data_IF_032874401655
#
_entry.id   IF_032874401655
#
_cell.length_a   1.000
_cell.length_b   1.000
_cell.length_c   1.000
_cell.angle_alpha   90.00
_cell.angle_beta   90.00
_cell.angle_gamma   90.00
#
_symmetry.space_group_name_H-M   'P 1'
#
loop_
_entity.id
_entity.type
_entity.pdbx_description
1 polymer ?
#
# COMPACT_ATOMS: atom_id res chain seq x y z
N UNK A 1 -8.87 -7.03 12.74
CA UNK A 1 -7.29 -6.97 13.32
C UNK A 1 -6.27 -7.56 12.67
N UNK A 2 -4.57 -7.44 12.58
CA UNK A 2 -3.66 -7.80 11.99
C UNK A 2 -2.80 -7.80 12.97
N UNK A 3 -1.78 -8.85 13.14
CA UNK A 3 -0.90 -9.20 13.91
C UNK A 3 0.41 -9.69 13.09
N UNK A 4 1.36 -8.69 13.28
CA UNK A 4 2.57 -9.43 12.89
C UNK A 4 4.03 -9.89 14.08
N UNK A 5 4.10 -11.40 13.91
CA UNK A 5 4.68 -11.73 15.42
C UNK A 5 5.72 -12.19 15.03
N UNK A 6 7.37 -11.45 15.16
CA UNK A 6 8.46 -11.71 14.72
C UNK A 6 9.19 -12.39 13.42
N UNK A 7 8.28 -11.10 12.51
CA UNK A 7 8.37 -11.73 11.14
C UNK A 7 9.88 -11.07 10.66
N UNK A 8 10.45 -12.36 9.99
CA UNK A 8 11.84 -12.17 9.18
C UNK A 8 12.16 -13.07 8.17
N UNK A 9 12.71 -12.58 7.35
CA UNK A 9 12.66 -12.49 5.77
C UNK A 9 13.95 -12.26 5.46
N UNK A 10 14.44 -13.21 4.35
CA UNK A 10 16.02 -13.28 3.80
C UNK A 10 16.06 -13.77 2.80
N UNK A 11 16.93 -13.66 1.61
CA UNK A 11 16.91 -13.87 0.41
C UNK A 11 18.62 -14.48 0.39
N UNK A 12 18.42 -14.97 -0.38
CA UNK A 12 20.13 -15.61 -0.61
C UNK A 12 20.67 -15.15 -1.96
N UNK A 13 21.80 -14.42 -2.00
CA UNK A 13 22.45 -13.84 -3.12
C UNK A 13 23.46 -14.79 -3.12
N UNK A 14 24.27 -14.16 -4.19
CA UNK A 14 25.57 -14.88 -4.78
C UNK A 14 26.75 -14.10 -3.90
N UNK A 15 26.20 -13.38 -3.22
CA UNK A 15 27.59 -12.98 -2.16
C UNK A 15 26.90 -13.37 -0.83
N UNK A 16 26.53 -14.10 -0.22
CA UNK A 16 25.75 -14.64 0.94
C UNK A 16 24.42 -14.65 0.98
N UNK A 17 23.71 -14.84 2.37
CA UNK A 17 22.42 -14.28 2.59
C UNK A 17 22.26 -12.99 3.24
N UNK A 18 21.35 -12.16 3.03
CA UNK A 18 20.70 -10.69 3.06
C UNK A 18 19.81 -10.92 3.85
N UNK A 19 19.64 -10.24 5.43
CA UNK A 19 18.25 -9.92 5.55
C UNK A 19 17.11 -8.93 5.06
N UNK A 20 16.41 -8.78 4.51
CA UNK A 20 15.60 -7.60 4.23
C UNK A 20 14.84 -7.48 5.26
N UNK A 21 13.96 -8.48 6.10
CA UNK A 21 13.30 -8.08 7.34
C UNK A 21 13.88 -8.89 8.91
N UNK A 22 13.96 -7.91 9.90
CA UNK A 22 14.83 -8.36 10.44
C UNK A 22 13.91 -8.49 12.13
N UNK A 23 13.16 -9.42 12.32
CA UNK A 23 12.20 -9.23 13.72
C UNK A 23 10.98 -8.41 14.18
N UNK A 24 9.98 -7.93 12.82
CA UNK A 24 9.24 -6.76 13.15
C UNK A 24 8.12 -7.78 13.57
N UNK A 25 7.83 -6.99 14.95
CA UNK A 25 6.55 -7.35 15.47
C UNK A 25 5.71 -6.16 15.42
N UNK A 26 4.34 -6.33 15.16
CA UNK A 26 3.70 -4.86 15.08
C UNK A 26 1.81 -5.28 14.94
N UNK A 27 1.27 -4.67 15.63
CA UNK A 27 -0.54 -4.87 15.92
C UNK A 27 -0.94 -3.61 15.19
N UNK A 28 -1.84 -3.87 14.19
CA UNK A 28 -2.49 -3.26 13.13
C UNK A 28 -3.95 -3.19 13.64
N UNK A 29 -4.29 -2.17 14.57
CA UNK A 29 -5.93 -2.36 14.82
C UNK A 29 -7.01 -2.37 13.59
N UNK A 30 -7.98 -2.51 13.49
CA UNK A 30 -9.22 -2.35 12.57
C UNK A 30 -9.67 -1.31 12.20
N UNK A 31 -9.86 -0.48 11.18
CA UNK A 31 -10.45 0.78 10.68
C UNK A 31 -9.50 1.84 11.32
N UNK A 32 -8.22 1.45 10.84
CA UNK A 32 -7.07 2.42 11.29
C UNK A 32 -6.43 2.57 9.85
N UNK A 33 -5.78 3.67 9.58
CA UNK A 33 -5.15 4.23 8.61
C UNK A 33 -3.40 4.07 9.32
N UNK A 34 -3.08 3.34 8.59
CA UNK A 34 -1.72 3.13 8.72
C UNK A 34 -0.63 3.61 7.77
N UNK A 35 0.39 4.41 8.05
CA UNK A 35 1.28 4.77 6.90
C UNK A 35 2.67 3.94 7.04
N UNK A 36 3.47 3.04 6.09
CA UNK A 36 4.43 2.73 6.06
C UNK A 36 5.49 3.76 5.46
N UNK A 37 6.14 4.45 6.36
CA UNK A 37 7.08 5.27 5.31
C UNK A 37 8.77 4.86 5.99
N UNK A 38 9.87 5.51 5.42
CA UNK A 38 11.92 5.23 5.43
C UNK A 38 12.14 4.94 4.15
N UNK A 39 13.25 5.00 4.15
CA UNK A 39 14.33 4.59 3.53
C UNK A 39 13.82 3.89 2.18
N UNK A 40 14.13 4.04 0.94
CA UNK A 40 14.24 3.23 -0.08
C UNK A 40 15.21 1.68 0.51
N UNK A 41 14.20 1.00 0.13
CA UNK A 41 15.58 -0.47 0.21
C UNK A 41 15.34 -1.25 1.42
N UNK A 42 14.52 0.24 2.33
CA UNK A 42 14.01 -0.12 3.81
C UNK A 42 13.20 -1.56 4.56
N UNK A 43 12.42 -1.65 3.26
CA UNK A 43 11.97 -3.17 3.31
C UNK A 43 10.40 -2.97 3.50
N UNK A 44 9.57 -2.22 3.63
CA UNK A 44 8.40 -1.20 3.22
C UNK A 44 7.29 -2.40 2.59
N UNK A 45 7.71 -2.46 0.64
CA UNK A 45 7.21 -2.62 0.38
C UNK A 45 7.43 -4.93 0.07
N UNK A 46 8.05 -5.08 1.11
CA UNK A 46 8.75 -6.83 1.35
C UNK A 46 7.42 -7.07 2.71
N UNK A 47 7.56 -6.28 3.11
CA UNK A 47 6.82 -6.40 4.42
C UNK A 47 5.05 -6.72 4.01
N UNK A 48 4.84 -5.60 3.01
CA UNK A 48 3.47 -5.24 2.47
C UNK A 48 3.22 -6.67 1.82
N UNK A 49 4.11 -7.22 1.37
CA UNK A 49 4.01 -8.45 0.29
C UNK A 49 3.84 -9.68 0.86
N UNK A 50 4.69 -9.54 2.47
CA UNK A 50 5.02 -11.25 3.31
C UNK A 50 3.11 -10.78 3.73
N UNK A 51 3.00 -9.46 4.03
CA UNK A 51 1.46 -9.37 4.34
C UNK A 51 0.32 -10.21 3.77
N UNK A 52 0.37 -10.07 2.50
CA UNK A 52 -0.47 -10.33 1.26
C UNK A 52 -0.36 -12.30 0.96
N UNK A 53 0.64 -12.88 1.41
CA UNK A 53 1.15 -13.96 1.25
C UNK A 53 1.92 -13.89 -0.50
N UNK A 54 2.21 -12.83 -1.20
CA UNK A 54 3.12 -12.74 -2.18
C UNK A 54 4.63 -13.22 -1.88
N UNK A 55 5.20 -13.15 -0.82
CA UNK A 55 6.10 -13.61 -0.27
C UNK A 55 6.28 -14.34 0.57
N UNK A 56 6.63 -15.39 1.05
CA UNK A 56 6.49 -16.17 2.39
C UNK A 56 7.69 -15.47 3.55
N UNK A 57 7.21 -15.44 4.77
CA UNK A 57 8.42 -14.61 5.64
C UNK A 57 9.02 -16.17 5.96
N UNK A 58 10.81 -15.79 5.85
CA UNK A 58 11.74 -17.30 6.72
C UNK A 58 11.10 -17.59 8.43
N UNK A 59 10.64 -16.49 8.79
CA UNK A 59 10.04 -16.89 9.83
C UNK A 59 9.07 -15.74 10.55
N UNK A 60 8.75 -16.36 12.26
CA UNK A 60 7.57 -15.21 12.52
C UNK A 60 5.79 -16.17 12.40
N UNK A 61 5.46 -15.23 12.78
CA UNK A 61 3.81 -15.71 11.97
C UNK A 61 3.26 -14.13 12.08
N UNK A 62 1.79 -14.17 11.50
CA UNK A 62 0.79 -13.15 10.75
C UNK A 62 -0.60 -14.42 11.37
N UNK A 63 -1.04 -13.52 12.54
CA UNK A 63 -2.51 -13.40 12.29
C UNK A 63 -3.72 -12.43 11.96
N UNK A 64 -4.74 -12.93 11.75
CA UNK A 64 -5.64 -11.79 10.38
C UNK A 64 -6.63 -12.24 11.27
N UNK A 65 -7.37 -10.98 12.44
CA UNK A 65 -8.39 -11.76 13.27
C UNK A 65 -8.30 -13.00 13.82
N UNK A 66 -7.50 -12.70 15.17
CA UNK A 66 -6.68 -14.16 15.42
C UNK A 66 -6.51 -15.52 14.90
N UNK A 67 -6.59 -15.64 13.36
CA UNK A 67 -6.46 -17.00 13.04
C UNK A 67 -4.62 -16.56 12.00
N UNK A 68 -4.13 -17.88 12.47
CA UNK A 68 -2.94 -17.91 11.40
C UNK A 68 -2.81 -17.93 10.10
N UNK A 69 -2.46 -17.14 9.42
CA UNK A 69 -3.08 -16.60 8.04
C UNK A 69 -1.54 -16.75 6.90
N UNK A 70 -0.49 -16.95 8.05
CA UNK A 70 1.06 -17.20 7.89
C UNK A 70 1.23 -18.19 6.09
N UNK A 71 0.92 -19.37 6.21
CA UNK A 71 0.98 -20.49 5.11
C UNK A 71 -0.09 -20.24 4.44
N UNK A 72 -1.10 -19.30 4.20
CA UNK A 72 -2.08 -19.32 3.40
C UNK A 72 -1.97 -18.61 2.11
N UNK A 73 -2.13 -19.07 1.19
CA UNK A 73 -2.08 -18.54 -0.33
C UNK A 73 -2.49 -16.88 -0.32
N UNK A 74 -1.79 -16.34 -1.26
CA UNK A 74 -2.43 -15.22 -2.00
C UNK A 74 -4.30 -15.25 -2.28
N UNK A 75 -4.54 -16.10 -2.88
CA UNK A 75 -6.57 -16.39 -3.14
C UNK A 75 -7.03 -16.43 -1.84
N UNK A 76 -6.17 -17.27 -0.86
CA UNK A 76 -6.74 -18.13 0.20
C UNK A 76 -6.96 -15.88 1.23
N UNK A 77 -5.73 -15.38 1.33
CA UNK A 77 -5.95 -14.31 2.14
C UNK A 77 -6.61 -13.37 1.37
N UNK A 78 -6.74 -13.62 -0.08
CA UNK A 78 -7.62 -12.34 -0.92
C UNK A 78 -9.14 -13.01 -0.32
N UNK A 79 -9.27 -14.22 -0.33
CA UNK A 79 -11.05 -14.35 0.05
C UNK A 79 -11.59 -14.27 1.40
N UNK A 80 -10.26 -13.67 2.72
CA UNK A 80 -10.13 -13.09 3.74
C UNK A 80 -10.68 -11.40 3.85
N UNK A 81 -10.62 -11.14 2.61
CA UNK A 81 -10.82 -9.54 2.53
C UNK A 81 -9.57 -8.85 2.48
N UNK A 82 -8.33 -9.78 2.49
CA UNK A 82 -7.38 -8.91 2.15
C UNK A 82 -6.84 -8.48 0.54
N UNK A 83 -7.00 -6.79 0.22
CA UNK A 83 -6.82 -6.55 -1.11
C UNK A 83 -5.31 -6.24 -1.15
N UNK A 84 -4.40 -5.95 -1.95
CA UNK A 84 -3.23 -5.54 -2.44
C UNK A 84 -3.55 -4.43 -3.87
N UNK A 85 -2.78 -3.12 -3.51
CA UNK A 85 -2.42 -2.64 -4.95
C UNK A 85 -0.81 -2.57 -4.76
N UNK A 86 -0.59 -3.04 -6.14
CA UNK A 86 0.56 -3.11 -6.61
C UNK A 86 1.22 -1.91 -6.92
N UNK A 87 2.94 -1.72 -6.80
CA UNK A 87 3.48 -0.12 -7.42
C UNK A 87 3.47 -0.19 -8.37
N UNK A 88 3.59 -1.66 -8.81
CA UNK A 88 3.03 -1.30 -11.30
C UNK A 88 2.36 -2.41 -11.33
N UNK A 89 1.05 -1.58 -11.56
CA UNK A 89 0.06 -2.35 -11.64
C UNK A 89 0.33 -3.81 -12.93
N UNK A 90 -0.46 -4.53 -12.54
CA UNK A 90 -0.45 -5.62 -14.11
C UNK A 90 -1.34 -5.31 -15.02
N UNK A 91 -0.81 -5.32 -16.29
CA UNK A 91 -2.00 -5.12 -17.23
C UNK A 91 -2.70 -6.93 -17.76
N UNK A 92 -4.07 -6.50 -18.47
CA UNK A 92 -4.64 -7.67 -18.91
C UNK A 92 -4.79 -7.06 -20.66
N UNK A 93 -4.39 -7.96 -21.52
CA UNK A 93 -4.90 -7.90 -22.46
C UNK A 93 -6.24 -8.46 -22.71
N UNK A 94 -7.73 -7.83 -23.16
CA UNK A 94 -8.48 -8.78 -23.49
C UNK A 94 -9.36 -8.74 -22.26
N UNK A 95 -9.34 -7.80 -21.64
CA UNK A 95 -9.99 -7.83 -20.28
C UNK A 95 -10.31 -5.93 -19.95
N UNK A 96 -11.38 -5.88 -20.42
CA UNK A 96 -12.10 -4.71 -19.68
C UNK A 96 -11.97 -4.03 -18.39
N UNK A 97 -11.80 -2.33 -18.19
CA UNK A 97 -12.27 -1.90 -16.72
C UNK A 97 -13.32 -2.11 -16.59
N UNK A 98 -14.59 -2.52 -17.15
CA UNK A 98 -15.87 -3.04 -16.89
C UNK A 98 -15.98 -4.63 -16.38
N UNK A 99 -14.97 -5.29 -16.88
CA UNK A 99 -14.82 -6.89 -16.60
C UNK A 99 -13.63 -7.04 -15.38
N UNK A 100 -13.09 -6.22 -14.99
CA UNK A 100 -12.31 -6.13 -13.87
C UNK A 100 -12.86 -5.49 -12.78
N UNK A 101 -13.72 -4.91 -12.99
CA UNK A 101 -14.78 -4.40 -11.55
C UNK A 101 -15.63 -5.38 -11.28
N UNK A 102 -16.34 -5.67 -12.40
CA UNK A 102 -16.94 -7.05 -12.69
C UNK A 102 -16.14 -8.28 -11.44
N UNK A 103 -15.14 -8.92 -12.00
CA UNK A 103 -14.54 -9.49 -11.31
C UNK A 103 -14.15 -9.27 -9.74
N UNK A 104 -13.43 -7.87 -9.44
CA UNK A 104 -13.31 -7.68 -8.21
C UNK A 104 -15.06 -7.46 -7.26
N UNK A 105 -15.70 -7.23 -7.65
CA UNK A 105 -16.95 -7.23 -6.86
C UNK A 105 -17.39 -8.65 -6.57
N UNK A 106 -16.85 -9.72 -7.25
CA UNK A 106 -17.36 -11.16 -7.05
C UNK A 106 -18.44 -11.52 -7.34
N UNK A 107 -19.63 -10.35 -8.06
CA UNK A 107 -20.88 -10.70 -8.69
C UNK A 107 -21.26 -10.61 -10.07
N UNK A 108 -22.03 -11.24 -10.51
CA UNK A 108 -22.23 -11.88 -12.09
C UNK A 108 -22.61 -10.47 -12.96
N UNK A 109 -22.80 -9.42 -12.36
CA UNK A 109 -23.43 -8.24 -13.10
C UNK A 109 -22.95 -7.14 -12.14
N UNK A 110 -22.54 -6.11 -12.29
CA UNK A 110 -22.10 -5.22 -12.08
C UNK A 110 -22.91 -3.71 -12.93
N UNK A 111 -23.89 -2.83 -12.16
CA UNK A 111 -24.64 -2.02 -12.62
C UNK A 111 -23.65 -0.58 -13.24
N UNK A 112 -23.87 -0.17 -14.51
CA UNK A 112 -22.79 1.11 -15.05
C UNK A 112 -22.85 2.34 -14.00
N UNK A 113 -23.99 2.41 -13.22
CA UNK A 113 -23.76 3.08 -12.15
C UNK A 113 -22.54 3.05 -11.06
N UNK A 114 -22.86 1.46 -10.72
CA UNK A 114 -21.96 1.30 -9.71
C UNK A 114 -20.25 1.67 -10.07
N UNK A 115 -20.37 0.75 -11.48
CA UNK A 115 -19.03 1.21 -12.10
C UNK A 115 -18.88 2.40 -11.92
N UNK A 116 -19.80 3.47 -12.53
CA UNK A 116 -19.09 5.00 -12.56
C UNK A 116 -18.85 5.61 -11.08
N UNK A 117 -19.56 5.04 -9.94
CA UNK A 117 -19.16 5.45 -8.79
C UNK A 117 -17.85 5.07 -8.14
N UNK A 118 -17.14 3.96 -8.94
CA UNK A 118 -15.80 3.35 -8.06
C UNK A 118 -15.10 4.44 -9.49
N UNK A 119 -15.07 4.65 -10.29
CA UNK A 119 -14.37 5.27 -11.28
C UNK A 119 -13.63 6.31 -11.15
N UNK A 120 -15.36 7.69 -10.74
CA UNK A 120 -15.14 8.39 -10.33
C UNK A 120 -14.50 8.44 -8.72
N UNK A 121 -14.36 7.60 -7.73
CA UNK A 121 -13.22 8.09 -6.79
C UNK A 121 -12.32 8.44 -7.27
N UNK A 122 -12.08 7.66 -8.14
CA UNK A 122 -10.02 7.76 -8.31
C UNK A 122 -9.80 8.06 -9.65
N UNK A 123 -10.95 9.44 -10.07
CA UNK A 123 -10.68 10.46 -10.85
C UNK A 123 -11.04 9.99 -12.38
N UNK A 124 -11.52 8.87 -12.50
CA UNK A 124 -11.85 8.26 -14.24
C UNK A 124 -13.09 8.34 -14.28
N UNK A 125 -14.00 9.11 -15.71
CA UNK A 125 -14.89 8.57 -15.86
C UNK A 125 -15.71 7.50 -16.40
N UNK A 126 -16.62 6.84 -15.85
CA UNK A 126 -16.66 5.50 -16.43
C UNK A 126 -17.41 5.64 -17.88
N UNK A 127 -17.83 6.72 -18.95
CA UNK A 127 -17.79 6.76 -20.23
C UNK A 127 -16.98 7.00 -20.94
N UNK A 128 -15.77 7.05 -20.78
CA UNK A 128 -14.42 7.11 -21.24
C UNK A 128 -13.29 5.93 -21.48
N UNK A 129 -13.66 4.73 -19.97
CA UNK A 129 -13.00 4.20 -19.72
C UNK A 129 -13.82 2.39 -19.54
N UNK A 130 -15.08 2.50 -19.66
CA UNK A 130 -15.58 1.36 -19.04
C UNK A 130 -15.09 -0.16 -20.20
N UNK A 131 -15.64 0.72 -21.55
CA UNK A 131 -14.96 -0.67 -22.39
C UNK A 131 -14.01 -0.41 -23.39
N UNK A 132 -12.56 0.00 -22.62
CA UNK A 132 -11.29 -0.26 -22.94
C UNK A 132 -10.56 -1.20 -22.40
N UNK A 133 -9.92 -1.87 -23.11
CA UNK A 133 -8.69 -2.87 -22.12
C UNK A 133 -7.56 -2.46 -21.52
N UNK A 134 -7.85 -3.09 -20.25
CA UNK A 134 -6.32 -2.56 -19.05
C UNK A 134 -4.84 -3.34 -19.85
N UNK A 135 -5.19 -2.56 -21.80
CA UNK A 135 -3.68 -2.67 -21.45
C UNK A 135 -2.55 -1.94 -21.89
N UNK A 136 -1.61 -1.78 -22.81
CA UNK A 136 -0.26 -0.92 -23.41
C UNK A 136 -1.18 0.36 -23.70
N UNK A 137 -2.02 0.94 -24.25
CA UNK A 137 -3.14 2.00 -24.66
C UNK A 137 -3.28 3.04 -23.36
N UNK A 138 -3.35 2.11 -21.93
CA UNK A 138 -3.49 3.43 -20.95
C UNK A 138 -2.29 3.45 -20.32
N UNK A 139 -2.02 4.89 -19.79
CA UNK A 139 -0.82 5.26 -19.06
C UNK A 139 -0.84 4.57 -17.79
N UNK A 140 0.57 4.51 -17.33
CA UNK A 140 0.48 4.03 -16.14
C UNK A 140 -0.14 4.63 -14.96
N UNK A 141 -0.47 5.57 -14.61
CA UNK A 141 -1.26 6.28 -13.73
C UNK A 141 -2.49 6.32 -14.04
N UNK A 142 -3.32 6.17 -15.19
CA UNK A 142 -4.64 5.10 -15.49
C UNK A 142 -4.77 4.30 -15.11
N UNK A 143 -3.33 3.31 -15.37
CA UNK A 143 -3.66 1.88 -15.03
C UNK A 143 -3.77 1.65 -13.24
N UNK A 144 -2.80 2.67 -12.63
CA UNK A 144 -2.91 2.40 -10.84
C UNK A 144 -4.29 2.80 -10.62
N UNK A 145 -4.92 4.12 -11.14
CA UNK A 145 -6.54 3.90 -10.64
C UNK A 145 -7.14 3.21 -10.78
N UNK A 146 -7.07 2.93 -12.05
CA UNK A 146 -7.76 1.63 -12.38
C UNK A 146 -7.62 0.67 -11.04
N UNK A 147 -6.64 0.07 -11.11
CA UNK A 147 -6.08 -0.89 -10.15
C UNK A 147 -6.50 -0.21 -8.74
N UNK A 148 -6.73 0.82 -8.31
CA UNK A 148 -7.23 1.02 -7.06
C UNK A 148 -8.90 1.03 -7.19
N UNK A 149 -9.69 1.59 -8.05
CA UNK A 149 -10.71 1.53 -8.38
C UNK A 149 -11.27 0.00 -8.03
N UNK A 150 -10.52 -0.93 -8.11
CA UNK A 150 -10.72 -2.77 -8.57
C UNK A 150 -10.81 -2.84 -6.85
N UNK A 151 -9.79 -2.58 -6.40
CA UNK A 151 -9.79 -2.65 -4.85
C UNK A 151 -10.84 -2.23 -4.04
N UNK A 152 -11.19 -1.06 -4.09
CA UNK A 152 -12.14 -0.44 -3.38
C UNK A 152 -13.57 -0.92 -3.76
N UNK A 153 -13.58 -1.80 -5.41
CA UNK A 153 -14.95 -2.40 -5.43
C UNK A 153 -15.39 -3.54 -5.06
N UNK A 154 -13.86 -4.67 -4.43
CA UNK A 154 -13.85 -5.71 -3.49
C UNK A 154 -14.08 -5.62 -2.61
N UNK A 155 -14.30 -4.11 -2.05
CA UNK A 155 -15.28 -4.09 -0.34
C UNK A 155 -14.28 -5.15 0.64
N UNK A 156 -12.98 -4.97 0.57
CA UNK A 156 -12.08 -5.76 1.18
C UNK A 156 -11.95 -5.31 2.73
N UNK A 157 -11.80 -5.92 3.55
CA UNK A 157 -11.79 -5.38 5.49
C UNK A 157 -10.27 -4.66 5.85
N UNK A 158 -9.17 -5.14 4.77
CA UNK A 158 -7.93 -5.34 4.88
C UNK A 158 -7.11 -4.55 3.81
N UNK A 159 -6.94 -3.25 3.20
CA UNK A 159 -6.36 -2.37 1.85
C UNK A 159 -4.90 -2.00 2.22
N UNK A 160 -4.28 -2.68 1.32
CA UNK A 160 -2.78 -2.41 1.21
C UNK A 160 -2.45 -1.15 -0.02
N UNK A 161 -1.75 -0.51 -0.06
CA UNK A 161 -1.19 0.26 -0.88
C UNK A 161 -0.11 0.39 -1.30
N UNK A 162 0.74 0.13 -2.12
CA UNK A 162 2.18 0.39 -2.16
C UNK A 162 2.52 1.28 -2.86
N UNK A 163 2.95 2.51 -3.02
CA UNK A 163 2.99 3.80 -4.00
C UNK A 163 1.78 3.61 -4.63
N UNK A 164 0.79 4.50 -4.03
CA UNK A 164 -0.67 4.84 -4.47
C UNK A 164 -0.55 5.62 -5.75
N UNK A 165 0.09 6.48 -5.21
CA UNK A 165 0.89 7.46 -5.89
C UNK A 165 1.78 7.75 -6.99
N UNK A 166 2.77 6.47 -7.48
CA UNK A 166 3.41 6.56 -8.44
C UNK A 166 2.58 6.79 -9.60
N UNK A 167 3.86 7.37 -10.50
CA UNK A 167 2.72 7.94 -11.89
C UNK A 167 1.99 8.41 -11.85
N UNK A 168 1.06 9.28 -10.80
CA UNK A 168 -0.16 9.79 -10.96
C UNK A 168 0.39 11.72 -11.37
N UNK A 169 -0.52 11.63 -12.03
CA UNK A 169 -0.38 13.90 -12.15
C UNK A 169 -1.19 14.20 -10.34
N UNK A 170 -0.91 15.29 -10.18
CA UNK A 170 -0.91 15.72 -9.17
C UNK A 170 -2.58 16.26 -8.54
N UNK A 171 -3.78 16.54 -10.11
CA UNK A 171 -4.90 16.30 -9.66
C UNK A 171 -5.70 15.11 -9.44
N UNK A 172 -5.22 14.16 -10.15
CA UNK A 172 -5.84 12.90 -9.89
C UNK A 172 -4.89 12.43 -9.08
N UNK A 173 -3.80 12.82 -8.16
CA UNK A 173 -3.45 12.36 -6.86
C UNK A 173 -4.08 12.99 -5.71
N UNK A 174 -4.60 14.48 -5.96
CA UNK A 174 -5.30 14.97 -4.98
C UNK A 174 -6.84 14.62 -4.50
N UNK A 175 -7.60 13.74 -5.81
CA UNK A 175 -8.72 12.89 -5.53
C UNK A 175 -8.47 11.71 -5.11
N UNK A 176 -6.94 11.46 -5.25
CA UNK A 176 -7.01 9.86 -4.59
C UNK A 176 -7.20 9.99 -3.36
N UNK A 177 -6.42 11.13 -2.51
CA UNK A 177 -5.92 11.32 -1.36
C UNK A 177 -7.51 11.70 -0.18
N UNK A 178 -8.63 12.47 -1.47
CA UNK A 178 -9.98 12.72 -0.58
C UNK A 178 -10.42 11.14 -0.50
N UNK A 179 -10.13 10.36 -1.48
CA UNK A 179 -10.64 9.23 -1.57
C UNK A 179 -10.28 8.22 -0.27
N UNK A 180 -9.01 8.34 -0.18
CA UNK A 180 -8.45 7.74 1.05
C UNK A 180 -8.98 8.21 2.45
N UNK A 181 -8.68 9.50 2.57
CA UNK A 181 -10.01 10.40 3.90
C UNK A 181 -10.92 10.48 3.97
N UNK A 182 -11.92 9.49 2.72
CA UNK A 182 -13.34 9.70 2.41
C UNK A 182 -13.47 7.98 3.35
N UNK A 183 -12.50 7.05 3.15
CA UNK A 183 -12.63 5.65 2.95
C UNK A 183 -12.50 5.51 4.84
N UNK A 184 -10.97 5.95 5.22
CA UNK A 184 -10.79 6.20 6.39
C UNK A 184 -11.80 6.81 7.63
N UNK A 185 -12.57 7.79 7.00
CA UNK A 185 -13.45 8.30 7.63
C UNK A 185 -14.67 7.79 8.18
N UNK A 186 -15.22 7.23 7.20
CA UNK A 186 -16.01 5.97 6.87
C UNK A 186 -15.97 4.86 8.08
N UNK A 187 -14.87 4.61 8.71
CA UNK A 187 -14.19 3.52 9.46
C UNK A 187 -15.25 2.11 9.08
N UNK A 188 -14.62 1.96 7.21
CA UNK A 188 -15.35 0.51 6.74
C UNK A 188 -14.48 -0.36 6.63
N UNK A 189 -12.87 -0.10 6.12
CA UNK A 189 -11.45 -0.92 6.13
C UNK A 189 -10.76 -0.47 7.01
N UNK A 190 -9.67 -0.99 7.11
CA UNK A 190 -8.02 -0.96 7.89
C UNK A 190 -7.37 -0.71 6.28
N UNK A 191 -6.86 0.26 6.42
CA UNK A 191 -5.74 0.48 5.47
C UNK A 191 -4.28 0.93 6.11
N UNK A 192 -3.46 0.30 5.40
CA UNK A 192 -1.93 -0.14 5.18
C UNK A 192 -1.29 0.90 3.63
N UNK A 193 -1.18 1.76 3.56
CA UNK A 193 -0.78 2.71 2.42
C UNK A 193 1.06 3.13 3.22
N UNK A 194 1.86 2.26 1.97
CA UNK A 194 3.06 2.79 1.75
C UNK A 194 3.46 4.16 0.93
N UNK A 195 4.06 5.53 1.22
CA UNK A 195 4.33 6.28 0.47
C UNK A 195 5.06 7.16 1.26
N UNK A 196 5.84 8.33 0.68
CA UNK A 196 6.66 9.28 0.99
C UNK A 196 5.96 10.29 0.86
N UNK A 197 4.67 10.35 0.66
CA UNK A 197 4.14 11.67 0.36
C UNK A 197 3.46 12.54 1.60
N UNK A 198 3.40 13.58 2.04
CA UNK A 198 3.82 14.21 2.83
C UNK A 198 1.74 14.15 3.14
N UNK A 199 1.01 14.40 2.07
CA UNK A 199 -0.46 14.40 2.44
C UNK A 199 -1.00 13.33 2.75
N UNK A 200 -0.26 12.05 2.48
CA UNK A 200 -0.83 11.09 2.45
C UNK A 200 -0.31 10.51 3.86
N UNK A 201 0.75 10.83 4.68
CA UNK A 201 1.51 10.79 6.07
C UNK A 201 0.55 11.46 7.01
N UNK A 202 -0.11 12.77 6.50
CA UNK A 202 -0.64 13.45 7.39
C UNK A 202 -2.40 12.57 7.41
N UNK A 203 -2.26 11.90 6.28
CA UNK A 203 -3.85 11.22 6.91
C UNK A 203 -4.05 10.05 7.75
N UNK A 204 -2.54 9.63 7.88
CA UNK A 204 -2.63 8.32 9.64
C UNK A 204 -3.14 8.62 10.63
N UNK A 205 -3.53 7.79 11.19
CA UNK A 205 -3.43 7.88 12.47
C UNK A 205 -1.82 7.41 13.22
N UNK A 206 -1.07 6.41 12.58
CA UNK A 206 -0.15 5.77 13.15
C UNK A 206 0.95 5.83 11.90
N UNK A 207 1.48 6.42 11.74
CA UNK A 207 2.55 6.15 11.00
C UNK A 207 4.09 5.13 11.43
N UNK A 208 4.68 4.56 10.71
CA UNK A 208 5.55 3.38 11.18
C UNK A 208 7.19 3.53 10.15
N UNK A 209 7.81 4.14 10.59
CA UNK A 209 9.20 4.39 9.99
C UNK A 209 9.77 2.90 9.51
N UNK A 210 9.97 2.50 8.33
CA UNK A 210 10.96 1.19 8.15
C UNK A 210 11.89 1.58 7.56
N UNK A 211 13.48 1.21 8.11
CA UNK A 211 14.45 1.31 7.60
C UNK A 211 15.26 0.24 8.41
N UNK A 212 16.43 -0.38 7.53
CA UNK A 212 17.20 -1.69 7.75
C UNK A 212 16.48 -2.72 8.10
N UNK A 213 15.14 -3.21 7.40
CA UNK A 213 14.53 -4.16 7.16
C UNK A 213 14.19 -4.05 9.14
N UNK A 214 14.06 -3.23 9.82
CA UNK A 214 13.39 -2.98 10.96
C UNK A 214 12.16 -1.86 11.36
N UNK A 215 11.65 -1.97 12.62
CA UNK A 215 10.90 -0.23 12.88
C UNK A 215 11.88 0.17 13.56
N UNK A 216 12.10 1.45 12.72
CA UNK A 216 13.16 2.77 13.60
C UNK A 216 12.04 3.46 14.20
N UNK A 217 10.96 3.96 14.39
CA UNK A 217 9.64 4.99 14.81
C UNK A 217 8.50 4.06 14.67
N UNK A 218 7.90 4.50 15.77
CA UNK A 218 6.47 3.91 15.50
C UNK A 218 5.54 5.24 16.48
N UNK A 219 4.36 5.78 15.82
CA UNK A 219 3.66 6.90 16.49
C UNK A 219 2.09 7.50 16.43
N UNK A 220 1.83 8.04 16.69
CA UNK A 220 0.79 9.18 15.98
C UNK A 220 2.05 10.01 14.97
N UNK A 221 1.01 10.31 13.71
CA UNK A 221 1.07 11.10 13.09
C UNK A 221 2.22 12.79 13.69
N UNK A 222 0.98 13.28 14.40
CA UNK A 222 2.00 14.60 15.54
C UNK A 222 3.41 14.08 16.12
N UNK A 223 3.49 12.44 16.68
CA UNK A 223 4.73 12.04 17.45
C UNK A 223 6.18 12.29 16.17
N UNK A 224 5.71 11.47 15.36
CA UNK A 224 6.59 10.96 14.57
C UNK A 224 6.75 11.83 13.07
N UNK A 225 5.90 12.58 12.62
CA UNK A 225 6.17 13.50 11.11
C UNK A 225 7.18 14.23 11.50
N UNK A 226 7.24 14.85 12.80
CA UNK A 226 8.25 15.98 12.82
C UNK A 226 9.11 15.52 12.39
N UNK A 227 9.90 14.32 13.07
CA UNK A 227 10.84 13.12 13.24
C UNK A 227 11.81 12.65 11.66
N UNK A 228 10.73 12.66 11.08
CA UNK A 228 10.70 12.25 9.64
C UNK A 228 11.15 13.59 8.76
N UNK A 229 10.74 14.70 9.43
CA UNK A 229 11.15 16.25 8.63
C UNK A 229 12.71 16.14 8.97
N UNK A 230 12.74 16.12 10.45
CA UNK A 230 14.41 16.24 11.32
C UNK A 230 15.19 15.78 10.52
N UNK A 231 14.95 14.64 10.03
CA UNK A 231 15.89 13.28 9.22
C UNK A 231 16.20 13.64 8.14
N UNK A 232 15.14 14.23 7.10
CA UNK A 232 15.24 14.76 5.94
C UNK A 232 16.56 16.13 5.77
N UNK A 233 16.02 16.80 6.76
CA UNK A 233 16.78 18.35 6.84
C UNK A 233 18.48 18.15 7.41
N UNK A 234 18.57 17.20 7.96
CA UNK A 234 20.09 16.89 8.97
C UNK A 234 20.89 16.44 8.42
N UNK A 235 20.80 15.94 6.98
CA UNK A 235 21.26 14.41 6.27
C UNK A 235 22.09 14.81 4.71
N UNK A 236 23.05 15.79 5.26
CA UNK A 236 23.64 15.76 4.31
C UNK A 236 25.61 15.97 4.66
N UNK A 237 26.09 15.15 4.68
CA UNK A 237 27.73 14.90 5.83
C UNK A 237 28.33 15.43 4.87
N UNK A 238 28.32 16.09 4.11
CA UNK A 238 29.50 16.91 3.00
C UNK A 238 29.00 18.63 3.38
N UNK A 239 28.25 18.97 3.95
CA UNK A 239 27.73 20.25 4.60
C UNK A 239 28.87 20.51 5.96
N UNK A 240 28.90 19.42 6.71
CA UNK A 240 29.46 19.65 8.31
C UNK A 240 31.05 19.76 8.17
N UNK A 241 31.80 19.61 6.61
CA UNK A 241 33.45 19.46 6.49
C UNK A 241 33.83 20.88 6.22
N UNK A 242 33.39 21.94 6.28
CA UNK A 242 33.61 23.50 5.71
C UNK A 242 33.40 24.26 6.71
N UNK A 243 33.14 23.93 8.24
CA UNK A 243 33.05 25.27 9.40
C UNK A 243 34.49 24.78 10.03
N UNK A 244 35.26 23.61 9.91
CA UNK A 244 36.13 23.17 10.55
C UNK A 244 37.28 23.70 10.23
N UNK A 245 37.72 24.31 8.94
CA UNK A 245 39.18 25.13 8.62
C UNK A 245 39.40 26.62 8.90
N UNK A 246 39.62 27.21 9.75
CA UNK A 246 40.24 28.34 10.01
C UNK A 246 40.90 28.41 11.02
#
# INVERSE_FOLDING_TARGET
MLELKHISYRVSTPEGEMDIIKDISITIPDHRLMVFTGPNGGGKTTLAKIIMGLVQPTGGQILYNGEDITGLSITERAKKGISYGFQQPPRFKGITVHDLLLLAAGEEKLSKDRCCAYLTKVGLCANDYLDREVDVSLSGGEVKRIEIATILARHGELMIFDEPEAGIDLWSFARLTETFEQIHRDGTATMIIISHQERIIKLADEIVVIANGQIAHRGSTDEVFPLILADTLGGCPVLERKEGAQ
#
